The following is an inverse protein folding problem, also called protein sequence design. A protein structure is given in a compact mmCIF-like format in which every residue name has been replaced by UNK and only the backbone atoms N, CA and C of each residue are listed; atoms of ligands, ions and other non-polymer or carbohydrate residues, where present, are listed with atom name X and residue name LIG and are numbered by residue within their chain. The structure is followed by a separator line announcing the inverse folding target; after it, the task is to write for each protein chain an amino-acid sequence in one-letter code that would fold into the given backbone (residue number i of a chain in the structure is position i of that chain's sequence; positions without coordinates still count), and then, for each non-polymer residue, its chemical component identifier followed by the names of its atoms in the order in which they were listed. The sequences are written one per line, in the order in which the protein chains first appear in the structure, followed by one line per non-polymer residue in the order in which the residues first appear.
data_IF_749036273919
#
_entry.id   IF_749036273919
#
_cell.length_a   1.000
_cell.length_b   1.000
_cell.length_c   1.000
_cell.angle_alpha   90.00
_cell.angle_beta   90.00
_cell.angle_gamma   90.00
#
_symmetry.space_group_name_H-M   'P 1'
#
loop_
_entity.id
_entity.type
_entity.pdbx_description
1 polymer ?
2 water ?
#
# COMPACT_ATOMS: atom_id res chain seq x y z
N UNK A 3 7.88 -9.56 2.12
CA UNK A 3 8.76 -9.27 3.29
C UNK A 3 10.21 -9.26 2.83
N UNK A 4 10.76 -8.07 2.60
CA UNK A 4 12.14 -7.94 2.15
C UNK A 4 13.15 -8.44 3.17
N UNK A 5 14.40 -8.61 2.72
CA UNK A 5 15.47 -9.09 3.57
C UNK A 5 15.73 -8.17 4.76
N UNK A 6 15.53 -6.88 4.57
CA UNK A 6 15.74 -5.91 5.65
C UNK A 6 14.80 -6.14 6.82
N UNK A 7 13.50 -6.07 6.54
CA UNK A 7 12.47 -6.27 7.56
C UNK A 7 12.48 -7.70 8.09
N UNK A 8 12.80 -8.64 7.21
CA UNK A 8 12.88 -10.05 7.59
C UNK A 8 14.01 -10.21 8.62
N UNK A 9 15.11 -9.51 8.40
CA UNK A 9 16.26 -9.57 9.30
C UNK A 9 15.94 -8.88 10.63
N UNK A 10 15.22 -7.76 10.56
CA UNK A 10 14.85 -7.03 11.77
C UNK A 10 13.92 -7.90 12.62
N UNK A 11 12.98 -8.56 11.96
CA UNK A 11 12.02 -9.42 12.64
C UNK A 11 12.74 -10.56 13.36
N UNK A 12 13.76 -11.13 12.72
CA UNK A 12 14.52 -12.22 13.33
C UNK A 12 15.11 -11.80 14.67
N UNK A 13 15.62 -10.58 14.71
CA UNK A 13 16.25 -10.04 15.90
C UNK A 13 15.31 -9.52 16.98
N UNK A 14 14.12 -9.08 16.59
CA UNK A 14 13.18 -8.52 17.56
C UNK A 14 12.08 -9.45 18.06
N UNK A 15 12.04 -10.69 17.57
CA UNK A 15 11.00 -11.60 18.01
C UNK A 15 9.63 -11.11 17.57
N UNK A 16 8.67 -11.08 18.49
CA UNK A 16 7.32 -10.61 18.16
C UNK A 16 7.14 -9.12 18.40
N UNK A 17 8.18 -8.46 18.92
CA UNK A 17 8.09 -7.04 19.23
C UNK A 17 7.78 -6.12 18.07
N UNK A 18 7.16 -5.00 18.43
CA UNK A 18 6.71 -3.99 17.48
C UNK A 18 7.77 -3.41 16.55
N UNK A 19 7.51 -3.53 15.25
CA UNK A 19 8.38 -2.97 14.23
C UNK A 19 7.59 -1.84 13.56
N UNK A 20 8.21 -0.66 13.47
CA UNK A 20 7.60 0.52 12.87
C UNK A 20 7.96 0.45 11.39
N UNK A 21 6.96 0.28 10.53
CA UNK A 21 7.20 0.10 9.09
C UNK A 21 6.73 1.19 8.12
N UNK A 22 7.66 2.01 7.61
CA UNK A 22 7.26 3.05 6.66
C UNK A 22 6.72 2.31 5.44
N UNK A 23 5.57 2.74 4.94
CA UNK A 23 4.94 2.08 3.81
C UNK A 23 4.32 3.08 2.84
N UNK A 24 3.89 2.57 1.69
CA UNK A 24 3.25 3.38 0.66
C UNK A 24 2.01 2.63 0.18
N UNK A 25 1.04 3.37 -0.34
CA UNK A 25 -0.18 2.78 -0.85
C UNK A 25 -0.53 3.61 -2.07
N UNK A 26 -1.10 2.97 -3.08
CA UNK A 26 -1.43 3.68 -4.31
C UNK A 26 -2.91 3.74 -4.64
N UNK A 27 -3.34 4.92 -5.10
CA UNK A 27 -4.72 5.10 -5.54
C UNK A 27 -4.56 5.19 -7.05
N UNK A 28 -5.07 4.18 -7.75
CA UNK A 28 -4.97 4.09 -9.20
C UNK A 28 -6.36 4.04 -9.82
N UNK A 29 -6.61 4.94 -10.77
CA UNK A 29 -7.91 4.98 -11.44
C UNK A 29 -7.73 4.67 -12.91
N UNK A 30 -8.71 4.00 -13.51
CA UNK A 30 -8.62 3.71 -14.94
C UNK A 30 -9.34 4.83 -15.68
N UNK A 31 -9.37 4.73 -17.00
CA UNK A 31 -10.01 5.74 -17.84
C UNK A 31 -11.43 6.07 -17.40
N UNK A 32 -12.18 5.06 -16.97
CA UNK A 32 -13.57 5.26 -16.55
C UNK A 32 -13.77 5.67 -15.09
N UNK A 33 -12.68 5.96 -14.39
CA UNK A 33 -12.79 6.40 -13.01
C UNK A 33 -12.88 5.37 -11.90
N UNK A 34 -12.78 4.08 -12.24
CA UNK A 34 -12.86 3.04 -11.21
C UNK A 34 -11.52 2.97 -10.46
N UNK A 35 -11.57 2.47 -9.23
CA UNK A 35 -10.38 2.37 -8.38
C UNK A 35 -9.87 0.94 -8.32
N UNK A 36 -8.55 0.77 -8.35
CA UNK A 36 -7.95 -0.56 -8.33
C UNK A 36 -7.69 -1.11 -6.93
N UNK A 37 -8.25 -2.28 -6.64
CA UNK A 37 -8.04 -2.93 -5.35
C UNK A 37 -7.46 -4.33 -5.54
N UNK A 38 -6.89 -4.86 -4.47
CA UNK A 38 -6.29 -6.19 -4.49
C UNK A 38 -6.92 -7.06 -3.40
N UNK A 39 -7.12 -8.34 -3.71
CA UNK A 39 -7.71 -9.26 -2.74
C UNK A 39 -6.70 -10.36 -2.40
N UNK A 40 -6.21 -10.38 -1.15
CA UNK A 40 -5.24 -11.38 -0.69
C UNK A 40 -5.79 -12.80 -0.72
N UNK A 44 -10.76 -8.90 3.90
CA UNK A 44 -10.65 -7.51 3.47
C UNK A 44 -9.86 -7.38 2.17
N UNK A 45 -10.22 -6.37 1.39
CA UNK A 45 -9.50 -6.07 0.16
C UNK A 45 -8.48 -5.03 0.57
N UNK A 46 -7.55 -4.71 -0.31
CA UNK A 46 -6.53 -3.72 0.01
C UNK A 46 -6.13 -2.88 -1.19
N UNK A 47 -5.55 -1.71 -0.92
CA UNK A 47 -5.06 -0.86 -1.99
C UNK A 47 -3.71 -1.47 -2.32
N UNK A 48 -3.21 -1.28 -3.55
CA UNK A 48 -1.90 -1.85 -3.85
C UNK A 48 -0.94 -1.14 -2.89
N UNK A 49 -0.25 -1.89 -2.04
CA UNK A 49 0.64 -1.27 -1.06
C UNK A 49 1.81 -2.14 -0.64
N UNK A 50 2.79 -1.52 0.00
CA UNK A 50 3.95 -2.26 0.45
C UNK A 50 4.88 -1.43 1.30
N UNK A 51 5.87 -2.09 1.89
CA UNK A 51 6.83 -1.42 2.74
C UNK A 51 7.90 -0.70 1.92
N UNK A 52 8.36 0.43 2.43
CA UNK A 52 9.41 1.19 1.77
C UNK A 52 10.73 0.53 2.15
N UNK A 53 11.59 0.30 1.16
CA UNK A 53 12.89 -0.29 1.44
C UNK A 53 13.84 0.86 1.75
N UNK A 54 14.63 0.74 2.82
CA UNK A 54 15.56 1.82 3.15
C UNK A 54 16.39 2.17 1.92
N UNK A 55 16.56 3.46 1.65
CA UNK A 55 17.32 3.87 0.49
C UNK A 55 16.42 4.42 -0.59
N UNK A 56 15.17 3.97 -0.61
CA UNK A 56 14.20 4.43 -1.60
C UNK A 56 13.46 5.65 -1.10
N UNK A 57 13.09 6.54 -2.01
CA UNK A 57 12.29 7.69 -1.63
C UNK A 57 10.88 7.10 -1.62
N UNK A 58 9.92 7.76 -0.96
CA UNK A 58 8.57 7.19 -0.95
C UNK A 58 8.04 7.01 -2.38
N UNK A 59 8.37 7.95 -3.26
CA UNK A 59 7.92 7.87 -4.65
C UNK A 59 8.47 6.63 -5.36
N UNK A 60 9.76 6.37 -5.18
CA UNK A 60 10.37 5.21 -5.81
C UNK A 60 9.73 3.93 -5.26
N UNK A 61 9.45 3.93 -3.96
CA UNK A 61 8.82 2.77 -3.32
C UNK A 61 7.44 2.45 -3.89
N UNK A 62 6.60 3.47 -4.05
CA UNK A 62 5.26 3.22 -4.56
C UNK A 62 5.29 2.74 -6.01
N UNK A 63 6.21 3.27 -6.80
CA UNK A 63 6.31 2.84 -8.20
C UNK A 63 6.72 1.37 -8.23
N UNK A 64 7.70 1.00 -7.41
CA UNK A 64 8.16 -0.38 -7.36
C UNK A 64 7.08 -1.33 -6.84
N UNK A 65 6.46 -0.96 -5.72
CA UNK A 65 5.42 -1.80 -5.15
C UNK A 65 4.27 -2.01 -6.13
N UNK A 66 3.84 -0.95 -6.81
CA UNK A 66 2.75 -1.09 -7.77
C UNK A 66 3.14 -2.06 -8.88
N UNK A 67 4.39 -2.00 -9.33
CA UNK A 67 4.84 -2.90 -10.39
C UNK A 67 4.82 -4.35 -9.91
N UNK A 68 5.34 -4.59 -8.71
CA UNK A 68 5.39 -5.94 -8.16
C UNK A 68 4.01 -6.53 -7.86
N UNK A 69 3.13 -5.72 -7.28
CA UNK A 69 1.80 -6.18 -6.91
C UNK A 69 0.77 -6.23 -8.04
N UNK A 70 0.89 -5.34 -9.02
CA UNK A 70 -0.10 -5.30 -10.10
C UNK A 70 0.40 -5.53 -11.52
N UNK A 71 1.69 -5.32 -11.76
CA UNK A 71 2.23 -5.49 -13.10
C UNK A 71 2.14 -4.20 -13.90
N UNK A 72 1.60 -3.15 -13.29
CA UNK A 72 1.46 -1.85 -13.95
C UNK A 72 2.65 -0.93 -13.71
N UNK A 73 3.02 -0.18 -14.74
CA UNK A 73 4.10 0.79 -14.59
C UNK A 73 3.34 2.09 -14.38
N UNK A 74 3.60 2.77 -13.26
CA UNK A 74 2.90 4.02 -12.98
C UNK A 74 3.85 5.16 -12.63
N UNK A 75 3.32 6.38 -12.67
CA UNK A 75 4.09 7.54 -12.28
C UNK A 75 3.26 8.24 -11.21
N UNK A 76 3.93 8.94 -10.30
CA UNK A 76 3.24 9.63 -9.23
C UNK A 76 2.57 10.91 -9.69
N UNK A 77 1.28 11.01 -9.41
CA UNK A 77 0.49 12.18 -9.77
C UNK A 77 0.52 13.18 -8.63
N UNK A 78 0.11 12.73 -7.45
CA UNK A 78 0.11 13.61 -6.29
C UNK A 78 0.08 12.82 -4.99
N UNK A 79 0.58 13.43 -3.93
CA UNK A 79 0.60 12.78 -2.63
C UNK A 79 -0.74 13.10 -1.99
N UNK A 80 -1.38 12.10 -1.39
CA UNK A 80 -2.69 12.28 -0.78
C UNK A 80 -2.69 12.20 0.74
N UNK A 81 -1.52 12.37 1.34
CA UNK A 81 -1.44 12.35 2.79
C UNK A 81 -0.59 11.25 3.40
N UNK A 82 -0.27 11.43 4.67
CA UNK A 82 0.51 10.46 5.43
C UNK A 82 -0.33 10.07 6.63
N UNK A 83 -0.54 8.77 6.80
CA UNK A 83 -1.37 8.26 7.87
C UNK A 83 -0.61 7.30 8.78
N UNK A 84 -0.92 7.38 10.07
CA UNK A 84 -0.25 6.53 11.03
C UNK A 84 -0.91 6.58 12.39
N UNK A 85 -0.18 6.10 13.40
CA UNK A 85 -0.70 6.07 14.75
C UNK A 85 -1.27 4.71 15.10
N UNK A 86 -1.85 4.61 16.30
CA UNK A 86 -2.43 3.37 16.78
C UNK A 86 -3.43 2.68 15.85
N UNK A 87 -4.20 3.46 15.09
CA UNK A 87 -5.18 2.85 14.19
C UNK A 87 -4.52 2.10 13.02
N UNK A 88 -3.22 2.31 12.83
CA UNK A 88 -2.48 1.63 11.77
C UNK A 88 -1.52 0.58 12.35
N UNK A 89 -1.87 0.12 13.54
CA UNK A 89 -1.10 -0.90 14.23
C UNK A 89 -1.76 -2.22 13.87
N UNK A 90 -0.95 -3.23 13.59
CA UNK A 90 -1.47 -4.54 13.19
C UNK A 90 -0.64 -5.67 13.80
N UNK A 91 -1.31 -6.66 14.37
CA UNK A 91 -0.60 -7.78 14.97
C UNK A 91 -0.99 -9.06 14.25
N UNK A 92 -0.01 -9.66 13.57
CA UNK A 92 -0.21 -10.89 12.83
C UNK A 92 -0.69 -12.01 13.75
N UNK A 93 -1.32 -13.01 13.16
CA UNK A 93 -1.85 -14.15 13.90
C UNK A 93 -0.78 -14.90 14.70
N UNK A 94 0.47 -14.84 14.24
CA UNK A 94 1.57 -15.52 14.90
C UNK A 94 2.16 -14.70 16.05
N UNK A 95 1.62 -13.51 16.26
CA UNK A 95 2.10 -12.65 17.34
C UNK A 95 2.97 -11.48 16.93
N UNK A 96 3.48 -11.50 15.70
CA UNK A 96 4.34 -10.42 15.23
C UNK A 96 3.57 -9.11 15.16
N UNK A 97 4.08 -8.11 15.87
CA UNK A 97 3.45 -6.79 15.92
C UNK A 97 4.11 -5.78 15.00
N UNK A 98 3.28 -5.03 14.28
CA UNK A 98 3.80 -4.00 13.39
C UNK A 98 2.92 -2.77 13.45
N UNK A 99 3.52 -1.62 13.14
CA UNK A 99 2.76 -0.39 13.06
C UNK A 99 3.21 0.25 11.77
N UNK A 100 2.24 0.66 10.96
CA UNK A 100 2.56 1.28 9.69
C UNK A 100 2.44 2.80 9.76
N UNK A 101 3.19 3.46 8.88
CA UNK A 101 3.05 4.89 8.67
C UNK A 101 3.04 4.81 7.15
N UNK A 102 1.92 5.22 6.57
CA UNK A 102 1.71 5.11 5.13
C UNK A 102 1.59 6.43 4.38
N UNK A 103 2.36 6.54 3.31
CA UNK A 103 2.31 7.71 2.44
C UNK A 103 1.45 7.25 1.27
N UNK A 104 0.33 7.92 1.03
CA UNK A 104 -0.57 7.55 -0.05
C UNK A 104 -0.32 8.42 -1.28
N UNK A 105 -0.20 7.78 -2.44
CA UNK A 105 0.05 8.48 -3.69
C UNK A 105 -0.99 8.15 -4.75
N UNK A 106 -1.50 9.18 -5.42
CA UNK A 106 -2.44 8.96 -6.50
C UNK A 106 -1.46 8.72 -7.64
N UNK A 107 -1.62 7.61 -8.35
CA UNK A 107 -0.71 7.28 -9.44
C UNK A 107 -1.45 7.08 -10.75
N UNK A 108 -0.78 7.40 -11.85
CA UNK A 108 -1.39 7.22 -13.15
C UNK A 108 -0.60 6.19 -13.95
N UNK A 109 -1.34 5.31 -14.62
CA UNK A 109 -0.76 4.24 -15.41
C UNK A 109 -0.11 4.76 -16.69
N UNK A 110 1.12 4.33 -16.96
CA UNK A 110 1.83 4.74 -18.17
C UNK A 110 2.07 3.55 -19.09
N UNK A 111 2.19 2.36 -18.52
CA UNK A 111 2.44 1.15 -19.30
C UNK A 111 2.13 -0.10 -18.49
N UNK A 112 2.28 -1.26 -19.11
CA UNK A 112 2.05 -2.51 -18.42
C UNK A 112 0.67 -3.11 -18.57
N UNK A 113 0.48 -4.21 -17.87
CA UNK A 113 -0.77 -4.93 -17.89
C UNK A 113 -1.15 -5.31 -16.49
N UNK A 114 -2.37 -5.80 -16.35
CA UNK A 114 -2.83 -6.18 -15.02
C UNK A 114 -2.74 -7.70 -14.86
N UNK A 115 -1.80 -8.18 -14.05
CA UNK A 115 -1.67 -9.62 -13.79
C UNK A 115 -3.00 -10.35 -13.77
N UNK A 123 -6.22 -11.58 -6.26
CA UNK A 123 -7.07 -11.02 -7.30
C UNK A 123 -6.87 -9.51 -7.41
N UNK A 124 -7.04 -8.99 -8.62
CA UNK A 124 -6.93 -7.56 -8.88
C UNK A 124 -8.26 -7.20 -9.53
N UNK A 125 -8.93 -6.17 -9.02
CA UNK A 125 -10.22 -5.79 -9.56
C UNK A 125 -10.51 -4.31 -9.38
N UNK A 126 -11.17 -3.72 -10.37
CA UNK A 126 -11.55 -2.32 -10.35
C UNK A 126 -12.95 -2.16 -9.75
N UNK A 127 -13.12 -1.14 -8.92
CA UNK A 127 -14.40 -0.85 -8.29
C UNK A 127 -14.67 0.65 -8.39
N UNK A 128 -15.92 1.03 -8.61
CA UNK A 128 -16.25 2.45 -8.66
C UNK A 128 -16.23 2.91 -7.21
N UNK A 129 -16.09 4.21 -6.99
CA UNK A 129 -16.06 4.74 -5.63
C UNK A 129 -17.25 4.28 -4.78
N UNK A 130 -18.44 4.33 -5.36
CA UNK A 130 -19.66 3.94 -4.66
C UNK A 130 -19.74 2.45 -4.34
N UNK A 131 -18.95 1.64 -5.04
CA UNK A 131 -18.96 0.20 -4.84
C UNK A 131 -17.68 -0.32 -4.18
N UNK A 132 -16.76 0.57 -3.82
CA UNK A 132 -15.50 0.13 -3.23
C UNK A 132 -15.65 -0.77 -2.01
N UNK A 133 -14.84 -1.84 -1.94
CA UNK A 133 -14.85 -2.80 -0.84
C UNK A 133 -14.24 -2.22 0.43
N UNK A 134 -14.48 -2.87 1.58
CA UNK A 134 -13.93 -2.38 2.84
C UNK A 134 -12.43 -2.68 2.94
N UNK A 135 -11.69 -1.74 3.51
CA UNK A 135 -10.24 -1.88 3.67
C UNK A 135 -9.93 -2.11 5.14
N UNK A 136 -8.89 -2.89 5.42
CA UNK A 136 -8.49 -3.17 6.79
C UNK A 136 -8.05 -1.88 7.47
N UNK A 137 -7.18 -1.13 6.80
CA UNK A 137 -6.68 0.13 7.34
C UNK A 137 -7.69 1.26 7.12
N UNK A 138 -7.89 2.10 8.15
CA UNK A 138 -8.82 3.23 8.14
C UNK A 138 -8.46 4.46 7.31
N UNK A 139 -8.21 4.27 6.02
CA UNK A 139 -7.89 5.41 5.15
C UNK A 139 -9.15 6.25 4.98
N UNK A 140 -9.02 7.58 5.07
CA UNK A 140 -10.20 8.43 4.90
C UNK A 140 -10.62 8.39 3.43
N UNK A 141 -11.91 8.58 3.16
CA UNK A 141 -12.40 8.56 1.79
C UNK A 141 -11.77 9.66 0.93
N UNK A 142 -11.21 10.68 1.58
CA UNK A 142 -10.61 11.79 0.86
C UNK A 142 -9.43 11.40 -0.04
N UNK A 143 -8.77 10.28 0.24
CA UNK A 143 -7.64 9.89 -0.60
C UNK A 143 -8.10 9.45 -1.98
N UNK A 144 -9.39 9.14 -2.11
CA UNK A 144 -9.95 8.70 -3.39
C UNK A 144 -10.52 9.86 -4.19
N UNK A 145 -10.65 11.01 -3.55
CA UNK A 145 -11.18 12.20 -4.22
C UNK A 145 -10.11 13.28 -4.32
#
# INVERSE_FOLDING_TARGET
XSLSLYYKKIREQLGHELIFMPSVAAVIKNEQGELLFQYPGGEYWSLPAGAIEPGETPEEAVIREVWEETGLKVQVKKQKGVFGGKEFRYTYANGDKVEYIVVVFECEITSGKLKSIDGESLKLQYFSFSEKPPLALPYPDKIFLEGHHHHHH
#
